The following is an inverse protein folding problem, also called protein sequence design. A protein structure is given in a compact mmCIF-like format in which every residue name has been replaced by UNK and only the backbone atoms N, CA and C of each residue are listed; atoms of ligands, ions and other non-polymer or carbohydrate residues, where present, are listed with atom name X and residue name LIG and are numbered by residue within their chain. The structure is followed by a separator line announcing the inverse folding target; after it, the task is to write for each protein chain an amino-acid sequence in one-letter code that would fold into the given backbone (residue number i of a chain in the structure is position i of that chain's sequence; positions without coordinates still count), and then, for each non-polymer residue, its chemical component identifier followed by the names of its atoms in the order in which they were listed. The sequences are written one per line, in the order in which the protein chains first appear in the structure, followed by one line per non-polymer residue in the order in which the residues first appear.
data_IF_737699143391
#
_entry.id   IF_737699143391
#
_cell.length_a   1.000
_cell.length_b   1.000
_cell.length_c   1.000
_cell.angle_alpha   90.00
_cell.angle_beta   90.00
_cell.angle_gamma   90.00
#
_symmetry.space_group_name_H-M   'P 1'
#
loop_
_entity.id
_entity.type
_entity.pdbx_description
1 polymer ?
#
# COMPACT_ATOMS: atom_id res chain seq x y z
N UNK A 1 -12.38 9.61 -22.72
CA UNK A 1 -11.53 10.57 -22.56
C UNK A 1 -10.57 10.58 -21.50
N UNK A 2 -9.53 11.28 -22.00
CA UNK A 2 -8.36 10.51 -20.86
C UNK A 2 -8.69 11.23 -19.49
N UNK A 3 -9.10 10.20 -18.42
CA UNK A 3 -8.88 10.54 -16.98
C UNK A 3 -7.50 10.93 -16.05
N UNK A 4 -6.70 11.43 -16.79
CA UNK A 4 -5.06 11.26 -16.91
C UNK A 4 -4.45 12.55 -16.72
N UNK A 5 -5.04 13.46 -16.56
CA UNK A 5 -4.05 15.04 -16.13
C UNK A 5 -4.95 16.14 -15.54
N UNK A 6 -4.65 15.86 -13.50
CA UNK A 6 -4.40 16.81 -13.22
C UNK A 6 -2.85 16.60 -11.78
N UNK A 7 -2.18 17.05 -11.88
CA UNK A 7 -1.27 17.01 -11.07
C UNK A 7 -1.23 17.21 -10.09
N UNK A 8 -1.32 17.92 -9.62
CA UNK A 8 -1.53 18.45 -8.25
C UNK A 8 -2.48 17.34 -6.31
N UNK A 9 -3.50 17.03 -6.95
CA UNK A 9 -4.70 16.45 -6.12
C UNK A 9 -4.30 14.92 -6.42
N UNK A 10 -4.26 14.62 -7.73
CA UNK A 10 -3.77 13.24 -8.08
C UNK A 10 -2.66 12.48 -7.09
N UNK A 11 -1.66 13.22 -7.20
CA UNK A 11 -0.29 13.06 -6.62
C UNK A 11 -0.29 12.60 -5.07
N UNK A 12 -1.27 13.92 -4.25
CA UNK A 12 -1.63 13.52 -3.09
C UNK A 12 -2.42 12.22 -2.37
N UNK A 13 -2.95 12.17 -3.31
CA UNK A 13 -4.06 11.07 -2.83
C UNK A 13 -3.35 9.66 -3.46
N UNK A 14 -2.47 9.28 -4.49
CA UNK A 14 -1.56 8.42 -4.59
C UNK A 14 -0.47 8.25 -3.28
N UNK A 15 -0.02 9.45 -2.64
CA UNK A 15 0.92 9.55 -1.66
C UNK A 15 0.25 9.03 -0.15
N UNK A 16 -0.83 9.57 -0.59
CA UNK A 16 -1.65 8.77 1.15
C UNK A 16 -2.06 7.21 0.38
N UNK A 17 -2.23 6.74 -0.06
CA UNK A 17 -2.51 5.68 -0.63
C UNK A 17 -1.08 3.95 -0.53
N UNK A 18 -0.14 5.03 -1.25
CA UNK A 18 1.53 4.73 -0.41
C UNK A 18 1.86 4.14 0.73
N UNK A 19 1.47 5.39 1.65
CA UNK A 19 1.37 5.39 2.29
C UNK A 19 0.50 4.54 3.43
N UNK A 20 -0.31 4.94 2.94
CA UNK A 20 -1.32 3.65 4.15
C UNK A 20 -1.45 2.17 3.57
N UNK A 21 -0.16 1.86 2.77
CA UNK A 21 0.26 0.59 2.68
C UNK A 21 1.63 0.25 3.26
N UNK A 22 2.32 1.35 3.61
CA UNK A 22 3.15 1.26 4.75
C UNK A 22 2.74 1.10 5.86
N UNK A 23 1.94 1.74 6.08
CA UNK A 23 1.42 1.99 7.82
C UNK A 23 0.68 0.15 8.06
N UNK A 24 0.25 -0.06 7.08
CA UNK A 24 -1.01 -1.62 7.53
C UNK A 24 0.13 -2.65 7.59
N UNK A 25 1.39 -2.67 6.43
CA UNK A 25 2.48 -3.41 6.88
C UNK A 25 3.33 -3.40 7.75
N UNK A 26 3.60 -2.36 8.70
CA UNK A 26 4.04 -1.94 9.95
C UNK A 26 3.33 -2.09 11.41
N UNK A 27 1.81 -2.57 11.23
CA UNK A 27 1.45 -2.40 12.47
C UNK A 27 0.62 -1.36 12.76
N UNK A 28 0.65 0.14 12.69
CA UNK A 28 0.29 1.08 12.41
C UNK A 28 -1.02 1.77 12.21
N UNK A 29 -1.72 2.93 12.47
CA UNK A 29 -2.45 3.19 12.10
C UNK A 29 -3.06 3.60 11.06
N UNK A 30 -3.78 3.46 10.64
CA UNK A 30 -4.21 4.12 8.74
C UNK A 30 -3.31 6.28 9.01
N UNK A 31 -3.00 6.45 7.96
CA UNK A 31 -2.15 7.96 8.34
C UNK A 31 -0.97 8.31 8.86
N UNK A 32 -0.14 7.17 9.82
CA UNK A 32 0.78 7.41 10.75
C UNK A 32 1.71 7.87 9.83
N UNK A 33 2.07 7.50 8.82
CA UNK A 33 2.88 7.87 8.01
C UNK A 33 3.08 9.47 7.59
N UNK A 34 1.87 9.66 6.93
CA UNK A 34 1.69 11.28 6.55
C UNK A 34 1.52 12.44 7.94
N UNK A 35 1.20 11.51 9.04
CA UNK A 35 1.51 12.49 10.41
C UNK A 35 3.30 12.59 10.96
N UNK A 36 3.92 11.58 10.16
CA UNK A 36 5.18 11.50 10.31
C UNK A 36 5.96 12.74 9.04
N UNK A 37 5.30 12.43 7.88
CA UNK A 37 5.35 13.59 6.63
C UNK A 37 5.15 14.86 7.20
N UNK A 38 4.23 15.35 7.21
CA UNK A 38 3.65 16.73 7.92
C UNK A 38 4.58 17.14 9.02
N UNK A 39 4.88 16.38 10.29
CA UNK A 39 5.87 16.97 11.40
C UNK A 39 7.20 16.79 11.04
N UNK A 40 7.84 15.94 9.96
CA UNK A 40 8.67 16.06 9.17
C UNK A 40 9.05 17.15 8.52
N UNK A 41 8.52 17.72 7.22
CA UNK A 41 8.17 18.88 6.75
C UNK A 41 8.63 19.75 7.47
N UNK A 42 7.52 20.91 8.52
CA UNK A 42 7.25 21.48 9.28
C UNK A 42 8.27 21.65 10.30
N UNK A 43 8.98 20.43 10.48
CA UNK A 43 10.35 20.39 11.12
C UNK A 43 11.68 21.35 10.63
N UNK A 44 11.55 20.54 8.95
CA UNK A 44 12.72 20.96 8.46
C UNK A 44 12.46 22.21 8.09
N UNK A 45 10.86 23.09 7.60
CA UNK A 45 11.07 24.74 7.94
C UNK A 45 11.49 25.48 8.84
N UNK A 46 10.97 24.91 10.09
CA UNK A 46 11.37 25.54 11.64
C UNK A 46 12.86 25.72 11.55
N UNK A 47 13.97 24.63 10.87
CA UNK A 47 15.07 24.58 11.17
C UNK A 47 15.46 25.34 9.85
N UNK A 48 15.00 26.15 8.74
CA UNK A 48 15.44 26.82 7.39
C UNK A 48 15.84 26.26 6.92
N UNK A 49 15.66 24.95 6.48
CA UNK A 49 16.09 23.93 5.50
C UNK A 49 15.41 24.68 4.28
N UNK A 50 16.71 24.29 3.03
CA UNK A 50 16.03 24.47 1.82
C UNK A 50 14.32 23.66 0.98
N UNK A 51 13.84 24.94 0.17
CA UNK A 51 12.53 24.27 -0.31
C UNK A 51 12.02 22.77 -0.28
N UNK A 52 13.40 22.03 -0.91
CA UNK A 52 13.62 21.00 -1.60
C UNK A 52 14.18 19.62 -0.83
N UNK A 53 14.54 20.41 0.28
CA UNK A 53 15.26 19.65 1.75
C UNK A 53 13.83 19.43 2.17
N UNK A 54 12.67 20.30 2.37
CA UNK A 54 11.71 20.50 2.97
C UNK A 54 10.23 19.25 2.11
N UNK A 55 10.51 19.41 0.80
CA UNK A 55 9.89 18.45 -0.25
C UNK A 55 10.06 17.03 0.13
N UNK A 56 11.51 16.78 0.17
CA UNK A 56 12.23 15.67 0.38
C UNK A 56 11.41 14.97 1.98
N UNK A 57 11.80 15.75 2.64
CA UNK A 57 11.31 15.26 3.96
C UNK A 57 10.05 14.65 4.34
N UNK A 58 8.72 15.58 3.79
CA UNK A 58 7.58 15.39 3.33
C UNK A 58 7.75 13.73 3.33
N UNK A 59 7.71 13.95 1.70
CA UNK A 59 7.48 12.62 0.85
C UNK A 59 8.36 11.18 1.60
N UNK A 60 9.58 11.51 2.01
CA UNK A 60 10.77 10.41 2.57
C UNK A 60 9.26 10.33 4.17
N UNK A 61 8.67 11.02 5.05
CA UNK A 61 8.22 10.71 5.87
C UNK A 61 6.92 10.11 5.66
N UNK A 62 6.48 9.90 4.85
CA UNK A 62 4.82 9.46 4.17
C UNK A 62 4.93 7.86 3.75
N UNK A 63 6.88 7.98 3.10
CA UNK A 63 6.75 6.70 2.54
C UNK A 63 7.87 6.06 3.27
N UNK A 64 8.34 6.05 4.36
CA UNK A 64 9.63 5.16 5.42
C UNK A 64 9.27 3.96 5.65
N UNK A 65 7.68 3.41 5.55
CA UNK A 65 7.44 2.18 5.87
C UNK A 65 7.05 1.08 4.89
N UNK A 66 7.25 1.97 3.25
CA UNK A 66 6.84 1.57 1.89
C UNK A 66 7.74 0.45 1.91
N UNK A 67 9.01 0.21 1.92
CA UNK A 67 9.60 -1.23 1.95
C UNK A 67 9.10 -2.14 2.72
N UNK A 68 8.60 -2.41 3.66
CA UNK A 68 7.51 -3.64 3.97
C UNK A 68 7.07 -4.45 3.24
N UNK A 69 6.52 -4.01 2.40
CA UNK A 69 5.75 -4.87 1.41
C UNK A 69 6.70 -5.59 0.05
N UNK A 70 8.04 -5.84 0.58
CA UNK A 70 8.94 -6.40 0.02
C UNK A 70 9.48 -7.85 1.38
N UNK A 71 9.14 -7.42 2.74
CA UNK A 71 8.97 -8.14 3.66
C UNK A 71 8.20 -9.50 3.17
N UNK A 72 8.67 -10.72 3.36
CA UNK A 72 8.14 -12.27 3.27
C UNK A 72 6.76 -12.19 4.42
N UNK A 73 6.07 -12.77 3.67
CA UNK A 73 4.54 -12.78 3.95
C UNK A 73 5.11 -13.93 5.55
N UNK A 74 4.42 -14.11 6.60
CA UNK A 74 4.88 -14.84 7.46
C UNK A 74 6.56 -14.72 8.67
N UNK A 75 6.88 -13.44 7.62
CA UNK A 75 8.05 -13.20 8.56
C UNK A 75 8.01 -12.78 10.29
N UNK A 76 8.97 -13.47 11.13
CA UNK A 76 9.04 -13.20 12.40
C UNK A 76 9.19 -11.80 12.64
N UNK A 77 7.70 -11.38 13.67
CA UNK A 77 8.14 -10.41 14.20
C UNK A 77 9.49 -9.38 15.18
N UNK A 78 9.91 -11.17 15.90
CA UNK A 78 10.88 -11.01 16.79
C UNK A 78 12.24 -11.96 16.45
N UNK A 79 12.85 -12.01 17.02
CA UNK A 79 14.01 -13.14 16.88
C UNK A 79 15.07 -12.31 15.81
N UNK A 80 16.02 -13.26 15.62
CA UNK A 80 17.32 -13.04 14.64
C UNK A 80 16.96 -12.84 12.79
N UNK A 81 15.90 -13.30 12.28
CA UNK A 81 15.03 -12.98 11.53
C UNK A 81 14.12 -11.64 11.48
N UNK A 82 13.35 -11.95 12.28
CA UNK A 82 12.50 -10.31 12.29
C UNK A 82 13.24 -9.32 12.66
N UNK A 83 14.40 -9.43 13.27
CA UNK A 83 15.31 -7.79 13.36
C UNK A 83 16.11 -8.04 11.70
N UNK A 84 16.50 -8.91 11.09
CA UNK A 84 16.85 -8.69 9.82
C UNK A 84 15.78 -8.70 8.97
N UNK A 85 14.40 -9.00 9.14
CA UNK A 85 13.49 -8.34 8.24
C UNK A 85 13.56 -6.83 8.30
N UNK A 86 13.48 -6.37 9.64
CA UNK A 86 13.35 -4.81 9.53
C UNK A 86 14.10 -3.82 8.84
N UNK A 87 15.92 -4.54 9.20
CA UNK A 87 16.84 -4.00 8.76
C UNK A 87 16.46 -3.67 7.06
N UNK A 88 16.18 -4.36 6.02
CA UNK A 88 15.69 -4.37 4.84
C UNK A 88 14.71 -3.70 4.26
N UNK A 89 13.72 -3.29 5.75
CA UNK A 89 12.54 -2.13 5.11
C UNK A 89 13.53 -0.95 4.34
N UNK A 90 14.04 -0.10 5.37
CA UNK A 90 15.09 1.01 4.51
C UNK A 90 15.07 1.16 2.98
N UNK A 91 15.96 -0.09 2.82
CA UNK A 91 16.69 -0.63 1.61
C UNK A 91 15.80 -0.78 0.57
N UNK A 92 14.93 -1.73 0.76
CA UNK A 92 13.83 -1.62 0.13
C UNK A 92 13.06 -0.76 -0.48
N UNK A 93 12.38 -0.21 0.65
CA UNK A 93 11.81 1.28 0.70
C UNK A 93 12.72 2.29 -0.17
N UNK A 94 14.06 2.71 -0.26
CA UNK A 94 14.53 3.55 -0.59
C UNK A 94 14.55 3.17 -2.16
N UNK A 95 14.50 1.62 -2.68
CA UNK A 95 14.95 0.77 -4.30
C UNK A 95 13.23 0.83 -4.97
N UNK A 96 12.44 1.24 -4.02
CA UNK A 96 11.17 1.28 -4.50
C UNK A 96 10.41 3.00 -5.06
N UNK A 97 11.11 3.83 -4.25
CA UNK A 97 10.94 5.01 -4.58
C UNK A 97 11.91 6.06 -5.53
N UNK A 98 12.89 5.08 -5.38
CA UNK A 98 13.67 5.35 -7.27
C UNK A 98 13.16 5.27 -8.27
N UNK A 99 12.25 3.46 -8.56
CA UNK A 99 11.98 3.34 -9.43
C UNK A 99 10.85 3.67 -9.51
N UNK A 100 9.77 4.53 -8.48
CA UNK A 100 8.66 4.80 -8.85
C UNK A 100 9.00 6.51 -9.92
N UNK A 101 10.47 7.35 -9.53
CA UNK A 101 10.83 8.11 -10.09
C UNK A 101 9.49 9.56 -9.92
N UNK A 102 9.79 10.91 -10.30
CA UNK A 102 9.55 11.79 -10.21
C UNK A 102 9.20 12.33 -8.32
N UNK A 103 9.56 11.79 -7.69
CA UNK A 103 9.95 12.42 -6.34
C UNK A 103 10.84 12.99 -5.84
N UNK A 104 10.74 14.00 -4.89
CA UNK A 104 12.21 15.20 -4.59
C UNK A 104 13.62 13.98 -4.36
N UNK A 105 14.47 14.75 -5.16
CA UNK A 105 15.65 13.53 -5.64
C UNK A 105 16.16 12.67 -4.29
N UNK A 106 16.28 13.56 -3.08
CA UNK A 106 16.81 12.90 -2.08
C UNK A 106 16.11 12.23 -1.06
N UNK A 107 14.51 12.04 -1.64
CA UNK A 107 13.86 11.06 -1.07
C UNK A 107 13.77 9.78 -0.28
N UNK A 108 14.59 9.16 -1.38
CA UNK A 108 14.89 7.48 -1.52
C UNK A 108 16.44 7.88 -0.33
N UNK A 109 16.96 8.42 -0.64
CA UNK A 109 18.06 8.40 0.38
C UNK A 109 17.59 9.09 2.04
N UNK A 110 17.32 9.80 2.23
CA UNK A 110 16.03 10.17 3.19
C UNK A 110 15.30 8.87 4.02
N UNK A 111 14.51 8.03 3.43
CA UNK A 111 14.19 6.85 3.31
C UNK A 111 15.15 5.47 3.82
N UNK A 112 16.64 5.44 2.93
CA UNK A 112 17.23 4.79 3.42
C UNK A 112 17.87 4.43 4.99
N UNK A 113 17.98 6.24 5.21
CA UNK A 113 18.89 6.24 6.48
C UNK A 113 17.83 6.71 7.44
N UNK A 114 16.79 6.66 7.61
CA UNK A 114 15.57 7.51 8.28
C UNK A 114 16.19 6.36 9.81
N UNK A 115 16.92 5.28 9.89
CA UNK A 115 17.41 4.15 10.67
C UNK A 115 18.25 4.52 11.09
N UNK A 116 19.20 4.95 10.80
CA UNK A 116 20.37 5.02 10.99
C UNK A 116 20.75 5.99 12.65
N UNK A 117 21.65 5.81 13.09
CA UNK A 117 22.22 5.98 14.69
C UNK A 117 22.90 7.02 14.57
N UNK A 118 23.21 8.01 15.38
CA UNK A 118 24.21 9.36 15.47
C UNK A 118 25.18 8.37 15.97
N UNK A 119 25.39 7.50 16.76
CA UNK A 119 26.57 6.54 17.44
C UNK A 119 26.94 5.42 16.35
N UNK A 120 26.41 5.35 15.71
CA UNK A 120 26.77 3.96 14.15
C UNK A 120 26.15 2.35 14.77
N UNK A 121 25.45 2.48 15.59
CA UNK A 121 24.48 1.30 15.91
C UNK A 121 23.56 1.20 14.88
N UNK A 122 22.69 2.43 14.51
CA UNK A 122 21.47 2.10 13.56
C UNK A 122 22.03 1.39 12.38
N UNK A 123 21.49 1.17 11.04
CA UNK A 123 21.09 0.33 9.75
C UNK A 123 20.39 1.09 8.65
N UNK A 124 20.60 1.07 7.13
CA UNK A 124 21.86 -0.05 6.88
C UNK A 124 22.71 -0.12 7.04
N UNK A 125 23.37 1.09 6.98
CA UNK A 125 24.83 0.88 6.34
C UNK A 125 25.41 1.60 7.33
N UNK A 126 25.42 1.56 8.54
CA UNK A 126 26.08 2.07 9.46
C UNK A 126 26.67 3.60 10.05
N UNK A 127 26.02 4.26 9.12
CA UNK A 127 26.53 5.37 8.91
C UNK A 127 26.61 6.63 10.43
N UNK A 128 27.52 7.20 10.49
CA UNK A 128 27.84 8.18 11.82
C UNK A 128 28.17 9.38 12.01
N UNK A 129 27.60 10.18 12.72
CA UNK A 129 27.44 11.59 12.73
C UNK A 129 27.15 12.05 11.47
N UNK A 130 28.07 13.25 10.98
CA UNK A 130 28.23 14.15 9.46
C UNK A 130 27.72 13.26 8.05
N UNK A 131 27.72 12.13 8.71
CA UNK A 131 27.97 10.95 7.33
C UNK A 131 26.12 10.83 7.11
N UNK A 132 25.59 10.97 8.40
CA UNK A 132 23.79 10.44 8.40
C UNK A 132 23.22 12.43 8.07
N UNK A 133 22.90 12.19 7.05
CA UNK A 133 22.02 13.41 6.35
C UNK A 133 21.06 14.15 7.02
N UNK A 134 21.29 15.27 7.83
CA UNK A 134 20.39 15.68 9.31
C UNK A 134 18.76 15.59 8.77
N UNK A 135 18.32 15.26 7.64
CA UNK A 135 16.78 15.37 7.81
C UNK A 135 16.23 13.96 7.75
N UNK A 136 17.39 13.09 7.34
CA UNK A 136 17.04 11.57 7.81
C UNK A 136 17.18 11.49 8.96
N UNK A 137 17.87 11.80 10.17
CA UNK A 137 18.07 11.94 11.39
C UNK A 137 17.06 12.46 12.00
N UNK A 138 16.24 13.19 11.34
CA UNK A 138 14.88 14.26 11.80
C UNK A 138 13.88 13.53 11.59
N UNK A 139 13.60 12.93 10.33
CA UNK A 139 12.53 11.87 10.24
C UNK A 139 12.55 10.74 11.05
N UNK A 140 13.74 9.99 11.70
CA UNK A 140 13.67 9.08 12.23
C UNK A 140 13.13 9.71 13.88
N UNK A 141 13.68 10.59 14.30
CA UNK A 141 12.69 11.41 15.37
C UNK A 141 11.54 12.03 15.36
N UNK A 142 11.02 12.44 14.43
CA UNK A 142 9.59 12.32 14.10
C UNK A 142 8.86 11.41 13.95
N UNK A 143 9.48 10.14 13.51
CA UNK A 143 8.69 8.43 13.49
C UNK A 143 8.58 8.43 15.00
N UNK A 144 9.90 8.46 15.59
CA UNK A 144 9.58 7.81 17.41
C UNK A 144 8.96 9.00 18.25
N UNK A 145 8.96 10.03 17.98
CA UNK A 145 7.86 11.00 18.40
C UNK A 145 6.37 10.64 18.26
N UNK A 146 6.12 10.70 16.99
CA UNK A 146 4.68 10.32 16.33
C UNK A 146 4.42 8.91 16.79
N UNK A 147 5.09 7.63 16.92
CA UNK A 147 5.06 6.34 17.94
C UNK A 147 4.85 6.53 19.41
N UNK A 148 5.42 7.30 19.87
CA UNK A 148 5.25 7.67 21.25
C UNK A 148 3.84 8.00 21.42
N UNK A 149 3.58 9.17 21.04
CA UNK A 149 1.98 9.50 20.50
C UNK A 149 0.95 8.74 20.68
N UNK A 150 1.12 7.71 19.76
CA UNK A 150 0.06 6.45 19.26
C UNK A 150 0.30 5.65 20.08
N UNK A 151 1.54 5.19 21.09
CA UNK A 151 1.66 3.88 21.68
C UNK A 151 0.46 3.42 23.15
N UNK A 152 -0.07 4.19 23.49
CA UNK A 152 -0.38 4.38 24.94
C UNK A 152 -2.05 4.26 24.56
N UNK A 153 -2.77 4.33 23.52
CA UNK A 153 -4.86 4.47 23.10
C UNK A 153 -5.04 5.35 23.69
N UNK A 154 -4.48 6.52 24.55
CA UNK A 154 -4.74 7.66 24.84
C UNK A 154 -3.76 8.83 24.22
N UNK A 155 -3.88 9.62 23.40
CA UNK A 155 -2.47 10.03 23.02
C UNK A 155 -1.26 10.99 24.08
N UNK A 156 -0.07 10.50 24.33
CA UNK A 156 0.64 11.02 25.31
C UNK A 156 0.56 12.43 24.90
N UNK A 157 1.02 13.11 25.84
CA UNK A 157 0.83 14.37 25.86
C UNK A 157 2.37 14.72 24.57
N UNK A 158 2.38 15.83 23.65
CA UNK A 158 3.67 16.08 23.24
C UNK A 158 4.92 15.90 24.16
N UNK A 159 4.76 16.43 25.39
CA UNK A 159 5.78 16.39 26.68
C UNK A 159 6.18 15.30 26.97
N UNK A 160 5.60 14.46 26.91
CA UNK A 160 5.26 12.61 27.54
C UNK A 160 6.61 12.14 25.56
N UNK A 161 6.07 12.38 24.56
CA UNK A 161 6.74 11.71 23.50
C UNK A 161 7.89 12.67 22.98
N UNK A 162 8.32 13.98 23.83
CA UNK A 162 9.19 14.44 23.97
C UNK A 162 10.44 13.95 25.13
N UNK A 163 9.46 13.73 26.20
CA UNK A 163 10.60 12.63 27.02
C UNK A 163 11.01 11.53 26.74
N UNK A 164 10.00 10.58 25.70
CA UNK A 164 10.78 9.46 25.67
C UNK A 164 11.55 9.65 24.80
N UNK A 165 12.09 10.67 23.65
CA UNK A 165 12.99 10.88 23.05
C UNK A 165 14.49 11.06 23.60
N UNK A 166 14.42 11.80 25.19
CA UNK A 166 15.47 12.36 26.08
C UNK A 166 16.27 11.73 25.84
N UNK A 167 16.05 9.75 26.18
CA UNK A 167 17.01 8.38 26.49
C UNK A 167 18.15 8.21 25.02
N UNK A 168 17.48 9.18 24.02
CA UNK A 168 18.00 8.51 23.00
C UNK A 168 18.97 9.33 22.47
N UNK A 169 19.08 10.52 23.27
CA UNK A 169 20.02 11.98 22.70
C UNK A 169 21.35 11.86 22.76
N UNK A 170 22.29 11.70 21.84
CA UNK A 170 23.73 11.33 21.79
C UNK A 170 24.21 10.23 21.00
N UNK A 171 22.72 9.09 21.15
CA UNK A 171 22.69 7.46 20.75
C UNK A 171 22.18 7.55 19.17
N UNK A 172 20.93 7.75 19.02
CA UNK A 172 20.21 7.82 17.40
C UNK A 172 20.23 9.16 17.20
N UNK A 173 19.97 10.25 18.14
CA UNK A 173 19.90 11.39 17.34
C UNK A 173 21.37 12.26 18.25
N UNK A 174 21.32 13.54 17.33
CA UNK A 174 22.42 14.44 17.96
C UNK A 174 22.13 15.14 18.70
N UNK A 175 22.76 15.76 19.46
CA UNK A 175 22.53 16.87 20.69
C UNK A 175 21.64 18.13 19.92
N UNK A 176 22.22 18.50 18.74
CA UNK A 176 21.39 19.28 17.88
C UNK A 176 19.85 19.34 17.90
N UNK A 177 19.62 17.84 17.07
CA UNK A 177 18.36 17.72 16.63
C UNK A 177 17.82 17.89 17.40
N UNK A 178 18.47 16.98 19.18
CA UNK A 178 17.50 17.38 19.97
C UNK A 178 16.78 18.47 20.50
N UNK A 179 17.62 19.42 20.80
CA UNK A 179 17.57 20.63 20.86
C UNK A 179 16.66 21.30 20.09
N UNK A 180 17.06 21.66 18.85
CA UNK A 180 16.05 21.91 17.76
C UNK A 180 14.73 21.48 17.68
N UNK A 181 14.83 20.05 18.04
CA UNK A 181 13.23 19.38 17.83
C UNK A 181 12.68 20.02 19.15
N UNK A 182 13.32 20.18 20.40
CA UNK A 182 12.48 20.42 21.51
C UNK A 182 11.86 21.69 21.06
N UNK A 183 13.12 22.81 20.75
CA UNK A 183 12.23 24.30 20.30
C UNK A 183 11.07 23.93 19.87
N UNK A 184 10.79 23.51 18.12
CA UNK A 184 9.96 23.22 17.33
C UNK A 184 8.45 23.09 18.07
N UNK A 185 8.63 22.69 19.22
CA UNK A 185 7.34 22.27 19.78
C UNK A 185 7.07 22.53 20.86
N UNK A 186 7.65 23.58 22.04
CA UNK A 186 7.95 24.51 22.67
C UNK A 186 6.76 25.82 22.07
N UNK A 187 6.77 26.41 21.11
CA UNK A 187 6.11 26.98 20.73
C UNK A 187 4.64 27.03 20.00
N UNK A 188 4.70 25.24 19.88
CA UNK A 188 3.79 25.37 18.32
C UNK A 188 2.79 23.58 18.64
N UNK A 189 2.61 23.60 20.02
CA UNK A 189 1.81 22.29 20.12
C UNK A 189 0.61 22.13 19.67
N UNK A 190 -0.03 22.93 18.40
CA UNK A 190 -1.58 22.55 17.95
C UNK A 190 -1.29 22.50 16.63
N UNK A 191 -0.02 22.40 15.59
CA UNK A 191 0.04 22.18 14.48
C UNK A 191 0.62 20.76 14.11
N UNK A 192 -0.08 20.49 13.97
CA UNK A 192 -0.14 18.99 13.26
C UNK A 192 -0.40 18.39 11.85
N UNK A 193 -1.95 20.09 11.89
CA UNK A 193 -3.24 19.82 10.91
C UNK A 193 -2.93 20.06 9.57
N UNK A 194 -1.61 20.48 9.19
CA UNK A 194 -1.66 20.90 7.58
C UNK A 194 0.34 21.03 7.34
N UNK A 195 0.63 19.75 6.63
CA UNK A 195 1.73 20.05 5.91
C UNK A 195 2.16 21.75 5.34
N UNK A 196 3.01 22.02 5.22
CA UNK A 196 3.60 23.28 4.98
C UNK A 196 3.33 23.63 3.19
N UNK A 197 3.26 24.36 2.49
CA UNK A 197 3.46 24.57 1.31
C UNK A 197 4.35 23.79 0.50
N UNK A 198 4.60 22.59 0.08
CA UNK A 198 5.91 22.12 -0.33
C UNK A 198 6.01 23.15 -2.08
N UNK A 199 7.30 23.34 -2.35
CA UNK A 199 7.81 23.84 -3.69
C UNK A 199 8.37 22.83 -4.64
N UNK A 200 7.90 21.56 -4.61
CA UNK A 200 7.46 20.53 -5.66
C UNK A 200 6.48 20.43 -5.74
N UNK A 201 6.12 20.24 -7.61
CA UNK A 201 4.71 20.74 -7.74
C UNK A 201 4.26 18.84 -8.49
N UNK A 202 5.14 18.30 -8.02
CA UNK A 202 4.56 17.05 -8.63
C UNK A 202 4.77 16.44 -10.17
N UNK A 203 5.75 17.48 -10.90
CA UNK A 203 5.38 17.41 -12.25
C UNK A 203 6.58 16.10 -12.33
N UNK A 204 6.38 14.87 -13.35
CA UNK A 204 6.70 14.07 -13.62
C UNK A 204 6.24 12.56 -13.08
N UNK A 205 5.87 12.64 -11.93
CA UNK A 205 4.68 11.79 -11.10
C UNK A 205 3.55 11.41 -11.47
N UNK A 206 3.94 9.95 -11.91
CA UNK A 206 2.73 8.72 -12.93
C UNK A 206 2.17 7.93 -11.63
N UNK A 207 0.90 9.56 -10.82
CA UNK A 207 0.55 8.88 -9.83
C UNK A 207 0.16 7.04 -9.78
N UNK A 208 -0.91 6.91 -11.08
CA UNK A 208 -1.59 5.76 -11.64
C UNK A 208 -0.23 4.26 -11.89
N UNK A 209 0.62 5.00 -12.48
CA UNK A 209 2.05 4.13 -12.16
C UNK A 209 2.33 3.49 -11.32
N UNK A 210 2.55 4.89 -10.11
CA UNK A 210 3.20 4.08 -8.77
C UNK A 210 2.07 3.81 -8.12
N UNK A 211 1.44 3.74 -8.33
CA UNK A 211 0.07 2.77 -7.46
C UNK A 211 0.04 0.90 -8.10
N UNK A 212 -0.33 1.76 -9.18
CA UNK A 212 0.00 0.15 -9.84
C UNK A 212 1.63 -0.53 -10.00
N UNK A 213 2.65 0.37 -9.57
CA UNK A 213 3.86 -0.94 -9.29
C UNK A 213 4.03 -1.29 -8.12
N UNK A 214 2.97 -0.52 -6.72
CA UNK A 214 2.90 -1.06 -5.52
C UNK A 214 2.26 -2.27 -5.83
N UNK A 215 0.76 -2.29 -6.82
CA UNK A 215 0.35 -3.77 -6.71
C UNK A 215 1.05 -4.77 -6.81
N UNK A 216 1.78 -4.59 -7.67
CA UNK A 216 3.01 -5.64 -8.45
C UNK A 216 4.32 -5.73 -7.46
N UNK A 217 4.31 -5.04 -6.66
CA UNK A 217 5.20 -5.28 -5.56
C UNK A 217 4.25 -6.24 -4.08
N UNK A 218 2.90 -6.09 -4.08
CA UNK A 218 2.22 -6.47 -3.06
C UNK A 218 2.05 -7.97 -3.74
N UNK A 219 1.71 -8.29 -5.25
CA UNK A 219 1.66 -9.15 -5.94
C UNK A 219 2.48 -10.76 -5.47
N UNK A 220 4.08 -9.45 -5.57
CA UNK A 220 5.38 -10.22 -5.27
C UNK A 220 5.59 -11.23 -4.30
N UNK A 221 4.98 -10.54 -3.16
CA UNK A 221 5.29 -11.30 -1.85
C UNK A 221 4.89 -12.94 -1.70
N UNK A 222 3.83 -13.10 -2.45
CA UNK A 222 3.80 -14.44 -2.62
C UNK A 222 3.49 -14.99 -4.20
N UNK A 223 4.37 -16.01 -4.28
CA UNK A 223 4.78 -17.18 -5.26
C UNK A 223 3.52 -17.16 -6.35
N UNK A 224 2.22 -17.67 -5.52
CA UNK A 224 0.99 -18.07 -6.36
C UNK A 224 0.35 -16.92 -7.11
N UNK A 225 0.61 -15.33 -5.83
CA UNK A 225 0.27 -14.24 -6.31
C UNK A 225 0.82 -13.33 -7.08
N UNK A 226 2.14 -13.66 -7.44
CA UNK A 226 3.43 -12.93 -8.28
C UNK A 226 3.04 -12.77 -9.67
N UNK A 227 2.63 -11.73 -9.80
CA UNK A 227 2.27 -11.24 -11.22
C UNK A 227 0.76 -10.91 -11.75
N UNK A 228 -0.12 -11.33 -10.70
CA UNK A 228 -1.82 -11.70 -10.86
C UNK A 228 -2.27 -10.06 -11.59
N UNK A 229 -1.97 -8.89 -11.09
CA UNK A 229 -2.42 -7.72 -11.18
C UNK A 229 -1.77 -7.70 -12.94
N UNK A 230 -0.89 -8.46 -13.71
CA UNK A 230 -0.74 -8.17 -14.45
C UNK A 230 -1.19 -8.89 -15.75
N UNK A 231 -1.70 -10.10 -14.92
CA UNK A 231 -1.74 -11.19 -15.58
C UNK A 231 -3.61 -10.85 -16.10
N UNK A 232 -4.48 -10.35 -15.02
CA UNK A 232 -5.74 -10.23 -15.03
C UNK A 232 -6.22 -9.09 -15.50
N UNK A 233 -5.33 -8.42 -15.48
CA UNK A 233 -5.90 -6.81 -16.28
C UNK A 233 -6.11 -6.70 -17.30
N UNK A 234 -5.41 -7.45 -18.58
CA UNK A 234 -6.15 -7.37 -19.81
C UNK A 234 -7.20 -8.10 -19.96
N UNK A 235 -7.48 -8.86 -19.27
CA UNK A 235 -8.67 -10.10 -19.63
C UNK A 235 -9.73 -8.90 -18.92
N UNK A 236 -9.57 -9.01 -17.83
CA UNK A 236 -10.08 -7.72 -17.46
C UNK A 236 -11.04 -6.34 -18.19
N UNK A 237 -9.65 -5.94 -18.74
CA UNK A 237 -10.30 -4.70 -20.04
C UNK A 237 -10.95 -5.56 -21.22
N UNK A 238 -10.63 -6.48 -21.76
CA UNK A 238 -11.23 -7.28 -22.91
C UNK A 238 -12.98 -7.93 -22.33
N UNK A 239 -12.76 -8.59 -21.16
CA UNK A 239 -14.11 -8.78 -20.68
C UNK A 239 -15.21 -7.19 -20.29
N UNK A 240 -14.54 -6.28 -20.15
CA UNK A 240 -15.21 -4.83 -19.94
C UNK A 240 -15.50 -4.12 -21.36
N UNK A 241 -14.83 -4.34 -22.63
CA UNK A 241 -15.10 -3.98 -23.59
C UNK A 241 -16.29 -4.43 -24.34
N UNK A 242 -16.54 -5.91 -24.09
CA UNK A 242 -17.81 -6.63 -24.20
C UNK A 242 -19.13 -6.53 -23.15
N UNK A 243 -18.91 -6.07 -22.20
CA UNK A 243 -19.65 -5.87 -21.32
C UNK A 243 -20.67 -4.72 -21.29
N UNK A 244 -19.83 -3.81 -22.43
CA UNK A 244 -19.83 -1.84 -21.83
C UNK A 244 -19.73 -1.35 -20.91
N UNK A 245 -18.51 -1.82 -19.95
CA UNK A 245 -17.74 -1.53 -19.30
C UNK A 245 -16.54 -0.65 -20.01
N UNK A 246 -16.00 0.24 -19.05
CA UNK A 246 -14.62 1.33 -19.03
C UNK A 246 -13.67 0.01 -19.02
N UNK A 247 -12.70 -0.13 -20.28
CA UNK A 247 -11.86 -1.14 -19.77
C UNK A 247 -10.86 -1.02 -19.31
N UNK A 248 -10.03 0.41 -19.16
CA UNK A 248 -9.21 1.13 -18.83
C UNK A 248 -9.25 0.92 -17.08
N UNK A 249 -10.98 1.43 -16.55
CA UNK A 249 -11.02 1.55 -14.95
C UNK A 249 -10.93 -0.18 -14.61
N UNK A 250 -11.29 -1.01 -15.68
CA UNK A 250 -11.80 -2.51 -15.43
C UNK A 250 -9.92 -3.43 -15.67
N UNK A 251 -8.40 -3.07 -16.38
CA UNK A 251 -7.30 -2.89 -16.10
C UNK A 251 -6.78 -2.47 -14.80
N UNK A 252 -7.08 -1.42 -14.52
CA UNK A 252 -6.82 -0.51 -13.12
C UNK A 252 -7.30 -1.22 -12.13
N UNK A 253 -8.93 -1.44 -12.07
CA UNK A 253 -9.21 -2.17 -10.57
C UNK A 253 -8.72 -3.60 -10.62
N UNK A 254 -8.40 -4.02 -11.72
CA UNK A 254 -7.73 -5.62 -11.58
C UNK A 254 -6.86 -5.21 -10.40
N UNK A 255 -5.69 -4.31 -10.91
CA UNK A 255 -4.19 -4.41 -10.01
C UNK A 255 -4.90 -3.93 -8.78
N UNK A 256 -5.62 -3.06 -8.19
CA UNK A 256 -6.18 -2.43 -7.24
C UNK A 256 -6.42 -3.78 -6.02
N UNK A 257 -6.62 -5.09 -6.81
CA UNK A 257 -7.13 -6.02 -5.76
C UNK A 257 -6.40 -6.59 -5.02
N UNK A 258 -4.59 -6.04 -5.01
CA UNK A 258 -3.87 -6.23 -4.79
C UNK A 258 -3.86 -5.62 -3.14
N UNK A 259 -4.18 -4.44 -3.09
CA UNK A 259 -4.13 -3.93 -2.11
C UNK A 259 -4.87 -4.97 -0.82
N UNK A 260 -5.57 -5.28 -0.78
CA UNK A 260 -6.53 -6.62 -0.51
C UNK A 260 -5.51 -7.81 0.32
N UNK A 261 -4.31 -8.13 -0.05
CA UNK A 261 -3.88 -8.83 0.31
C UNK A 261 -2.58 -8.37 1.57
N UNK A 262 -2.66 -6.96 2.31
CA UNK A 262 -1.84 -6.12 2.95
C UNK A 262 -1.97 -6.72 4.30
N UNK A 263 -3.14 -7.13 4.75
CA UNK A 263 -3.61 -7.85 6.22
C UNK A 263 -3.08 -9.55 5.93
N UNK A 264 -2.46 -9.48 7.16
CA UNK A 264 -1.56 -11.11 7.25
C UNK A 264 -2.55 -12.21 7.74
N UNK A 265 -3.29 -12.49 6.53
CA UNK A 265 -3.81 -13.32 6.45
C UNK A 265 -3.40 -14.75 5.59
N UNK A 266 -2.82 -15.10 6.21
CA UNK A 266 -2.34 -16.75 5.24
C UNK A 266 -3.36 -17.72 5.37
N UNK A 267 -4.49 -17.08 5.28
CA UNK A 267 -5.69 -18.35 4.49
C UNK A 267 -5.07 -18.86 3.64
N UNK A 268 -4.45 -20.14 3.71
CA UNK A 268 -4.05 -20.86 2.28
C UNK A 268 -4.84 -20.92 1.16
N UNK A 269 -3.91 -20.15 0.55
CA UNK A 269 -5.05 -20.59 -1.23
C UNK A 269 -4.67 -21.73 -1.74
N UNK A 270 -4.74 -22.92 -0.79
CA UNK A 270 -4.64 -24.19 -1.26
C UNK A 270 -6.01 -24.73 -1.69
N UNK A 271 -6.75 -23.98 -1.63
CA UNK A 271 -8.87 -24.02 -1.68
C UNK A 271 -8.84 -23.72 -3.71
N UNK A 272 -9.95 -24.66 -4.08
CA UNK A 272 -10.28 -24.46 -5.25
C UNK A 272 -11.03 -23.14 -4.79
N UNK A 273 -10.85 -22.61 -6.17
CA UNK A 273 -11.58 -20.90 -6.22
C UNK A 273 -13.05 -20.84 -6.22
N UNK A 274 -13.38 -21.83 -6.52
CA UNK A 274 -15.04 -22.11 -6.37
C UNK A 274 -15.47 -23.00 -5.40
N UNK A 275 -14.61 -22.81 -4.49
CA UNK A 275 -15.00 -24.00 -2.90
C UNK A 275 -15.57 -22.12 -1.86
N UNK A 276 -16.40 -22.99 -0.96
CA UNK A 276 -16.58 -22.17 -0.15
C UNK A 276 -15.95 -21.63 0.80
N UNK A 277 -14.65 -22.76 1.24
CA UNK A 277 -13.38 -22.67 1.77
C UNK A 277 -12.81 -21.53 1.47
N UNK A 278 -12.42 -20.66 2.44
CA UNK A 278 -11.47 -19.43 2.08
C UNK A 278 -12.40 -18.35 1.77
N UNK A 279 -13.84 -18.43 1.74
CA UNK A 279 -14.92 -17.49 1.32
C UNK A 279 -14.30 -16.31 2.10
N UNK A 280 -14.40 -16.56 3.87
CA UNK A 280 -14.06 -15.65 4.97
C UNK A 280 -12.49 -14.71 4.51
N UNK A 281 -11.25 -15.45 4.18
CA UNK A 281 -10.51 -14.77 3.35
C UNK A 281 -10.52 -13.67 2.03
N UNK A 282 -11.18 -14.03 1.58
CA UNK A 282 -11.26 -13.68 0.00
C UNK A 282 -11.99 -12.25 0.74
N UNK A 283 -13.31 -12.04 1.77
CA UNK A 283 -14.06 -10.97 2.07
C UNK A 283 -13.06 -10.26 2.50
N UNK A 284 -12.23 -10.51 3.84
CA UNK A 284 -11.07 -9.72 4.49
C UNK A 284 -10.62 -8.90 3.59
N UNK A 285 -9.97 -9.53 2.57
CA UNK A 285 -8.73 -9.01 1.33
C UNK A 285 -10.27 -7.83 0.76
N UNK A 286 -11.08 -8.27 0.29
CA UNK A 286 -12.54 -7.37 -0.22
C UNK A 286 -12.76 -6.12 0.59
N UNK A 287 -12.74 -6.39 2.02
CA UNK A 287 -12.47 -5.37 3.31
C UNK A 287 -11.42 -4.47 3.27
N UNK A 288 -10.70 -5.41 2.79
CA UNK A 288 -8.99 -4.15 3.20
C UNK A 288 -8.63 -3.22 2.11
N UNK A 289 -9.16 -4.30 1.19
CA UNK A 289 -9.11 -3.00 -0.52
C UNK A 289 -9.60 -1.80 -0.55
N UNK A 290 -11.02 -2.22 -0.09
CA UNK A 290 -12.01 -0.91 0.15
C UNK A 290 -11.89 -0.15 1.41
N UNK A 291 -11.03 -0.34 2.19
CA UNK A 291 -10.92 0.65 3.45
C UNK A 291 -9.73 1.34 2.60
N UNK A 292 -8.79 0.55 2.26
CA UNK A 292 -7.46 1.37 1.89
C UNK A 292 -8.08 2.48 0.89
N UNK A 293 -8.99 2.12 0.16
CA UNK A 293 -9.05 2.61 -1.54
C UNK A 293 -10.29 3.96 -0.82
N UNK A 294 -10.81 3.39 0.55
CA UNK A 294 -11.94 4.94 0.31
C UNK A 294 -10.54 5.91 1.16
N UNK A 295 -9.85 5.71 1.71
CA UNK A 295 -8.75 7.22 1.80
C UNK A 295 -8.46 8.09 1.27
N UNK A 296 -8.47 7.89 -0.32
CA UNK A 296 -7.99 8.55 -0.82
C UNK A 296 -8.79 9.01 -2.72
N UNK A 297 -9.73 10.20 -2.33
CA UNK A 297 -10.73 10.65 -2.91
C UNK A 297 -10.76 9.97 -4.74
N UNK A 298 -9.21 10.48 -4.90
CA UNK A 298 -9.43 10.01 -6.17
C UNK A 298 -9.55 8.51 -6.56
N UNK A 299 -8.79 7.68 -5.79
CA UNK A 299 -9.14 6.23 -5.82
C UNK A 299 -10.07 5.30 -5.32
N UNK A 300 -11.16 6.36 -4.73
CA UNK A 300 -12.28 5.87 -3.53
C UNK A 300 -13.35 5.43 -4.59
N UNK A 301 -13.84 6.08 -5.89
CA UNK A 301 -14.59 5.21 -6.62
C UNK A 301 -14.41 4.07 -7.09
N UNK A 302 -13.28 3.05 -6.64
CA UNK A 302 -13.15 1.89 -7.04
C UNK A 302 -13.14 1.02 -5.22
N UNK A 303 -13.28 1.63 -4.69
CA UNK A 303 -13.85 0.88 -3.34
C UNK A 303 -15.11 -0.13 -3.21
N UNK A 304 -16.50 0.44 -3.68
CA UNK A 304 -17.35 -0.15 -3.50
C UNK A 304 -17.50 -1.41 -4.56
N UNK A 305 -16.47 -1.44 -5.81
CA UNK A 305 -16.17 -2.46 -6.39
C UNK A 305 -15.40 -3.63 -5.98
N UNK A 306 -14.58 -3.06 -5.35
CA UNK A 306 -13.42 -4.08 -4.71
C UNK A 306 -13.63 -4.64 -3.29
N UNK A 307 -14.67 -3.43 -2.40
CA UNK A 307 -15.45 -4.35 -1.20
C UNK A 307 -16.36 -5.72 -1.69
N UNK A 308 -16.89 -5.15 -2.65
CA UNK A 308 -17.60 -6.68 -3.28
C UNK A 308 -17.11 -7.80 -4.26
N UNK A 309 -15.99 -7.61 -4.20
CA UNK A 309 -15.14 -8.39 -5.29
C UNK A 309 -15.83 -10.11 -4.80
N UNK A 310 -15.59 -10.24 -3.49
CA UNK A 310 -16.06 -11.76 -2.93
C UNK A 310 -17.62 -11.97 -2.64
N UNK A 311 -18.24 -11.30 -3.07
CA UNK A 311 -20.01 -11.34 -3.48
C UNK A 311 -20.07 -12.31 -4.42
N UNK A 312 -21.02 -13.81 -4.52
CA UNK A 312 -21.69 -14.65 -4.68
C UNK A 312 -22.77 -13.78 -5.53
N UNK A 313 -23.35 -14.62 -6.61
CA UNK A 313 -24.29 -13.82 -7.35
C UNK A 313 -25.55 -14.42 -6.88
N UNK A 314 -25.97 -15.66 -6.44
CA UNK A 314 -27.17 -15.88 -5.81
C UNK A 314 -26.88 -15.26 -4.03
N UNK A 315 -26.03 -14.45 -3.40
CA UNK A 315 -26.43 -13.92 -2.70
C UNK A 315 -25.60 -14.32 -1.30
N UNK A 316 -25.01 -15.88 -1.69
CA UNK A 316 -24.74 -16.59 -0.44
C UNK A 316 -23.44 -16.09 -0.24
N UNK A 317 -22.54 -15.22 -0.88
CA UNK A 317 -21.05 -14.85 -0.68
C UNK A 317 -20.79 -13.55 0.73
N UNK A 318 -19.98 -13.42 0.62
CA UNK A 318 -19.74 -12.25 1.18
C UNK A 318 -18.66 -11.12 0.77
N UNK A 319 -18.52 -9.71 1.35
CA UNK A 319 -18.80 -9.53 2.86
C UNK A 319 -20.32 -9.48 3.43
N UNK A 320 -21.33 -8.48 2.48
CA UNK A 320 -22.38 -8.25 2.46
C UNK A 320 -23.67 -8.94 2.16
N UNK A 321 -23.36 -10.04 1.28
CA UNK A 321 -24.64 -10.71 1.24
C UNK A 321 -25.25 -10.43 0.26
N UNK A 322 -24.67 -9.41 -1.07
CA UNK A 322 -25.51 -8.95 -1.76
C UNK A 322 -25.39 -9.73 -3.22
N UNK A 323 -27.07 -9.47 -4.21
CA UNK A 323 -27.36 -10.40 -4.77
C UNK A 323 -27.43 -9.88 -5.72
N UNK A 324 -27.46 -10.44 -7.04
CA UNK A 324 -27.48 -10.06 -8.25
C UNK A 324 -26.64 -8.53 -8.96
N UNK A 325 -27.82 -8.05 -9.60
CA UNK A 325 -27.53 -6.53 -10.04
C UNK A 325 -27.05 -5.84 -8.28
N UNK A 326 -27.48 -6.25 -7.51
CA UNK A 326 -26.74 -5.17 -6.37
C UNK A 326 -25.62 -5.57 -6.13
N UNK A 327 -24.75 -6.27 -6.85
CA UNK A 327 -23.49 -6.52 -6.98
C UNK A 327 -22.49 -5.39 -7.86
N UNK A 328 -21.76 -4.30 -7.47
CA UNK A 328 -21.48 -3.09 -8.82
C UNK A 328 -21.11 -4.06 -9.91
N UNK A 329 -21.24 -3.57 -11.22
CA UNK A 329 -21.19 -4.33 -12.42
C UNK A 329 -19.48 -4.94 -12.43
N UNK A 330 -18.86 -3.84 -11.79
CA UNK A 330 -17.15 -4.06 -12.08
C UNK A 330 -17.01 -5.01 -10.83
N UNK A 331 -17.36 -5.48 -10.13
CA UNK A 331 -17.26 -6.21 -8.79
C UNK A 331 -17.24 -7.89 -9.50
N UNK A 332 -18.74 -7.78 -10.43
CA UNK A 332 -19.20 -9.16 -11.17
C UNK A 332 -18.16 -9.37 -12.08
N UNK A 333 -17.51 -8.49 -12.91
CA UNK A 333 -16.65 -8.92 -13.92
C UNK A 333 -15.26 -8.99 -13.11
N UNK A 334 -14.68 -8.60 -12.07
CA UNK A 334 -13.62 -8.95 -11.24
C UNK A 334 -13.65 -10.26 -10.39
N UNK A 335 -14.14 -10.16 -10.16
CA UNK A 335 -15.21 -11.52 -9.81
C UNK A 335 -14.69 -13.10 -10.80
N UNK A 336 -15.05 -13.20 -11.66
CA UNK A 336 -14.95 -14.02 -12.87
C UNK A 336 -13.37 -14.07 -13.34
N UNK A 337 -12.91 -12.75 -13.71
CA UNK A 337 -11.49 -12.71 -14.03
C UNK A 337 -10.49 -13.02 -13.17
N UNK A 338 -10.38 -12.92 -11.89
CA UNK A 338 -9.60 -13.26 -10.63
C UNK A 338 -9.93 -14.44 -10.33
N UNK A 339 -11.16 -15.02 -10.64
CA UNK A 339 -11.61 -16.67 -10.25
C UNK A 339 -10.68 -17.52 -11.30
N UNK A 340 -10.17 -16.94 -12.59
CA UNK A 340 -10.23 -17.59 -13.85
C UNK A 340 -8.62 -18.08 -13.47
N UNK A 341 -7.77 -16.65 -13.49
CA UNK A 341 -6.40 -17.04 -12.87
C UNK A 341 -6.39 -17.72 -11.90
N UNK A 342 -6.55 -17.62 -10.44
CA UNK A 342 -6.90 -18.50 -9.83
C UNK A 342 -7.17 -19.81 -10.25
N UNK A 343 -8.15 -20.67 -10.82
CA UNK A 343 -8.22 -21.40 -11.71
C UNK A 343 -6.81 -22.33 -12.13
N UNK A 344 -6.55 -21.27 -12.41
CA UNK A 344 -4.92 -21.55 -14.19
C UNK A 344 -3.91 -22.06 -13.37
N UNK A 345 -3.62 -20.69 -11.97
CA UNK A 345 -2.41 -21.42 -11.30
C UNK A 345 -3.12 -22.52 -10.23
N UNK A 346 -4.03 -22.76 -9.61
CA UNK A 346 -4.71 -24.21 -8.94
C UNK A 346 -4.25 -25.34 -9.58
N UNK A 347 -4.85 -25.12 -11.30
CA UNK A 347 -4.19 -26.39 -12.04
C UNK A 347 -3.06 -26.59 -12.12
N UNK A 348 -1.98 -25.56 -12.48
CA UNK A 348 -0.58 -25.36 -12.27
C UNK A 348 0.18 -26.47 -11.34
N UNK A 349 -0.48 -26.32 -10.39
CA UNK A 349 0.04 -26.51 -9.02
C UNK A 349 -0.15 -27.83 -8.79
N UNK A 350 -0.80 -28.74 -9.55
CA UNK A 350 -1.64 -30.01 -9.24
C UNK A 350 -1.70 -30.81 -11.28
N UNK A 351 -0.29 -30.91 -11.64
CA UNK A 351 -0.03 -31.29 -13.01
C UNK A 351 -0.77 -33.02 -13.09
N UNK A 352 -1.24 -33.42 -11.92
CA UNK A 352 -1.78 -34.75 -12.30
C UNK A 352 -3.31 -34.95 -12.20
N UNK A 353 -3.88 -33.72 -11.68
CA UNK A 353 -5.14 -33.46 -11.64
C UNK A 353 -6.31 -33.60 -12.72
N UNK A 354 -6.96 -34.71 -12.63
CA UNK A 354 -7.80 -34.27 -14.15
C UNK A 354 -9.01 -33.09 -14.38
N UNK A 355 -8.75 -31.87 -14.27
CA UNK A 355 -9.50 -30.65 -13.80
C UNK A 355 -10.23 -30.17 -15.04
N UNK A 356 -11.23 -30.08 -15.48
CA UNK A 356 -11.99 -29.38 -16.47
C UNK A 356 -11.36 -27.51 -17.06
N UNK A 357 -11.38 -27.79 -18.17
CA UNK A 357 -11.32 -26.33 -17.97
C UNK A 357 -11.76 -25.39 -17.70
N UNK A 358 -10.63 -24.02 -17.85
CA UNK A 358 -11.45 -22.73 -16.80
C UNK A 358 -12.82 -22.41 -17.36
N UNK A 359 -13.20 -22.48 -18.88
CA UNK A 359 -14.42 -21.92 -18.96
C UNK A 359 -15.57 -22.76 -18.71
N UNK A 360 -15.25 -24.08 -18.30
CA UNK A 360 -16.14 -25.47 -18.38
C UNK A 360 -16.70 -24.62 -17.10
N UNK A 361 -15.24 -24.53 -15.84
CA UNK A 361 -15.59 -24.65 -14.38
C UNK A 361 -16.72 -23.49 -14.31
N UNK A 362 -16.21 -22.07 -14.75
CA UNK A 362 -16.96 -20.79 -14.62
C UNK A 362 -18.41 -20.75 -14.95
N UNK A 363 -18.44 -21.67 -16.65
CA UNK A 363 -19.93 -22.11 -16.76
C UNK A 363 -20.56 -22.75 -15.81
N UNK A 364 -20.09 -23.76 -14.77
CA UNK A 364 -20.81 -24.58 -14.02
C UNK A 364 -21.23 -23.84 -12.87
N UNK A 365 -21.10 -22.73 -12.10
CA UNK A 365 -20.70 -21.43 -11.35
C UNK A 365 -21.99 -20.71 -11.70
N UNK A 366 -21.97 -20.20 -12.76
CA UNK A 366 -22.96 -19.26 -12.92
C UNK A 366 -23.96 -19.26 -13.10
N UNK A 367 -24.58 -18.25 -12.64
CA UNK A 367 -26.12 -17.79 -11.84
C UNK A 367 -25.93 -18.25 -10.29
N UNK A 368 -25.12 -18.86 -9.95
CA UNK A 368 -24.44 -18.99 -8.44
C UNK A 368 -23.46 -17.91 -7.79
N UNK A 369 -22.29 -18.31 -7.86
CA UNK A 369 -20.97 -17.55 -7.86
C UNK A 369 -21.12 -16.69 -8.69
N UNK A 370 -20.94 -16.35 -10.11
CA UNK A 370 -20.51 -16.18 -10.84
C UNK A 370 -22.18 -15.19 -11.85
N UNK A 371 -21.94 -13.94 -11.91
CA UNK A 371 -22.77 -13.43 -13.06
C UNK A 371 -23.08 -13.97 -14.23
N UNK A 372 -23.86 -14.72 -14.80
CA UNK A 372 -23.98 -15.33 -15.99
C UNK A 372 -23.18 -14.19 -17.48
N UNK A 373 -23.51 -13.53 -17.77
CA UNK A 373 -23.44 -12.35 -17.98
C UNK A 373 -21.99 -11.89 -18.18
N UNK A 374 -21.05 -11.49 -17.38
CA UNK A 374 -19.65 -11.44 -17.10
C UNK A 374 -19.22 -12.74 -17.49
N UNK A 375 -19.65 -13.94 -17.10
CA UNK A 375 -19.11 -15.64 -17.44
C UNK A 375 -18.99 -15.32 -19.09
N UNK A 376 -20.42 -14.91 -19.85
CA UNK A 376 -20.33 -15.30 -21.11
C UNK A 376 -19.21 -14.00 -21.48
N UNK A 377 -19.14 -12.86 -21.44
CA UNK A 377 -17.84 -11.74 -21.47
C UNK A 377 -16.19 -12.10 -21.43
N UNK A 378 -16.08 -12.85 -20.78
CA UNK A 378 -15.15 -14.03 -20.51
C UNK A 378 -14.75 -15.05 -21.27
N UNK A 379 -15.64 -15.59 -22.05
CA UNK A 379 -16.23 -16.83 -23.23
C UNK A 379 -15.51 -15.86 -24.49
N UNK A 380 -16.21 -14.73 -24.46
CA UNK A 380 -15.95 -14.01 -25.62
C UNK A 380 -14.85 -13.30 -25.63
N UNK A 381 -14.23 -12.89 -24.47
CA UNK A 381 -12.42 -12.20 -24.64
C UNK A 381 -11.33 -13.13 -24.92
N UNK A 382 -12.02 -14.57 -24.33
CA UNK A 382 -11.14 -15.59 -25.09
C UNK A 382 -11.07 -15.83 -26.56
N UNK A 383 -12.24 -15.87 -27.34
CA UNK A 383 -12.37 -16.22 -28.87
C UNK A 383 -11.46 -15.30 -29.84
N UNK A 384 -11.53 -13.94 -29.27
CA UNK A 384 -10.52 -13.27 -29.83
C UNK A 384 -9.33 -12.90 -29.56
N UNK A 385 -8.26 -14.18 -29.13
CA UNK A 385 -6.98 -13.89 -28.94
C UNK A 385 -6.46 -15.25 -29.85
#
# INVERSE_FOLDING_TARGET
MPLLRSSGPLTADALRLLSAAGDTLSGHVLGFGMRVATVAANFSVHRGDPPEVVAASYYAGALHAIGGVRTPIGAPANGREGVLAAWEVPVHGAHIIAALGGLPPATADYVRWHRESFDGTGYPDRLRWNGIPNAAIAIGAVRTFVEALESNGEYASPAEALFALAGDVGKTFSIQIAREFRAFFADRMETFEAPPELAWDGAGFDAYGAVAALCAEIDARDERTRGRGERVAPVAAAMAATAGLDPEQAAFAARLTAFGRLHEIVAGDDYDPLSRLGSEARAADARTAQRLLGISPAFAEFAPALGAVAEWFDGSGLPQRRKGENIPPLARLLAVALAADAMDAYAQQRPGANLPDVPIRLGAAAGTQFDPAMVAAYAAARVGR
#
